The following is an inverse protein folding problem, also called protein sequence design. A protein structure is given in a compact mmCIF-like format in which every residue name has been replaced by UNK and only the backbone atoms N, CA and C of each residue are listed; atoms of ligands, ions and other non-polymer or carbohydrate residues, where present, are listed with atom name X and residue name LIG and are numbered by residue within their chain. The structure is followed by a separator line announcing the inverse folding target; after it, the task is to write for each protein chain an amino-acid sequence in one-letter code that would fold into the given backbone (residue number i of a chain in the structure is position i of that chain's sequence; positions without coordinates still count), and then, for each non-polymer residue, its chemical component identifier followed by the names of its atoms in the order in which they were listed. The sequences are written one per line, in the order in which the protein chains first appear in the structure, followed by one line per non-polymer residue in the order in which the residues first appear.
data_IF_118986075057
#
_entry.id   IF_118986075057
#
_cell.length_a   1.000
_cell.length_b   1.000
_cell.length_c   1.000
_cell.angle_alpha   90.00
_cell.angle_beta   90.00
_cell.angle_gamma   90.00
#
_symmetry.space_group_name_H-M   'P 1'
#
loop_
_entity.id
_entity.type
_entity.pdbx_description
1 polymer ?
#
# COMPACT_ATOMS: atom_id res chain seq x y z
N UNK A 1 -16.20 -1.96 27.00
CA UNK A 1 -16.13 -2.95 26.11
C UNK A 1 -15.43 -2.86 24.64
N UNK A 2 -14.67 -3.71 24.77
CA UNK A 2 -14.11 -3.48 22.74
C UNK A 2 -15.27 -3.36 21.82
N UNK A 3 -15.32 -2.53 21.27
CA UNK A 3 -16.82 -2.29 19.96
C UNK A 3 -16.08 -3.87 19.18
N UNK A 4 -17.41 -4.57 19.06
CA UNK A 4 -16.84 -5.59 18.37
C UNK A 4 -16.80 -5.67 16.74
N UNK A 5 -15.20 -6.08 16.08
CA UNK A 5 -15.05 -5.63 14.93
C UNK A 5 -16.14 -6.40 14.18
N UNK A 6 -16.61 -5.74 13.05
CA UNK A 6 -17.44 -6.20 11.78
C UNK A 6 -16.81 -7.54 11.54
N UNK A 7 -17.27 -8.77 11.77
CA UNK A 7 -16.58 -10.04 10.66
C UNK A 7 -17.03 -9.91 9.70
N UNK A 8 -16.24 -9.22 8.62
CA UNK A 8 -15.83 -9.69 7.41
C UNK A 8 -14.95 -10.45 7.24
N UNK A 9 -15.18 -11.73 6.38
CA UNK A 9 -14.46 -12.51 5.76
C UNK A 9 -13.47 -11.35 4.80
N UNK A 10 -12.36 -12.53 5.00
CA UNK A 10 -10.94 -12.15 4.39
C UNK A 10 -10.97 -11.71 2.80
N UNK A 11 -12.55 -11.88 2.11
CA UNK A 11 -12.80 -11.55 0.58
C UNK A 11 -13.69 -9.98 0.89
N UNK A 12 -14.05 -10.34 1.85
CA UNK A 12 -14.62 -8.82 1.72
C UNK A 12 -13.82 -7.68 2.19
N UNK A 13 -13.18 -7.98 3.46
CA UNK A 13 -11.71 -7.07 3.46
C UNK A 13 -11.10 -6.64 2.65
N UNK A 14 -10.64 -7.86 1.82
CA UNK A 14 -9.83 -7.30 0.19
C UNK A 14 -10.48 -6.72 -0.63
N UNK A 15 -12.06 -6.81 -0.66
CA UNK A 15 -13.22 -5.79 -1.61
C UNK A 15 -13.02 -3.98 -1.17
N UNK A 16 -13.04 -4.49 0.13
CA UNK A 16 -13.25 -3.19 0.90
C UNK A 16 -11.91 -2.19 0.77
N UNK A 17 -11.19 -3.09 1.05
CA UNK A 17 -9.64 -2.19 0.56
C UNK A 17 -8.90 -2.10 -0.65
N UNK A 18 -9.88 -2.33 -1.91
CA UNK A 18 -9.31 -2.27 -3.12
C UNK A 18 -10.33 -0.71 -3.69
N UNK A 19 -11.50 -1.06 -3.20
CA UNK A 19 -12.23 0.33 -3.27
C UNK A 19 -11.70 1.09 -2.59
N UNK A 20 -11.32 1.25 -1.76
CA UNK A 20 -10.98 2.35 -0.66
C UNK A 20 -9.34 3.07 -1.11
N UNK A 21 -8.67 1.88 -1.65
CA UNK A 21 -7.89 2.68 -2.62
C UNK A 21 -7.86 2.61 -3.73
N UNK A 22 -8.76 2.48 -4.32
CA UNK A 22 -8.88 3.35 -5.63
C UNK A 22 -9.84 4.88 -5.60
N UNK A 23 -10.86 5.20 -4.20
CA UNK A 23 -11.35 6.33 -4.15
C UNK A 23 -10.32 7.07 -3.56
N UNK A 24 -9.35 6.61 -2.99
CA UNK A 24 -8.10 7.81 -2.77
C UNK A 24 -7.44 8.22 -3.94
N UNK A 25 -7.06 6.99 -5.11
CA UNK A 25 -5.93 7.64 -5.81
C UNK A 25 -7.28 8.45 -7.45
N UNK A 26 -8.37 8.36 -7.24
CA UNK A 26 -9.19 9.02 -7.51
C UNK A 26 -9.56 10.80 -7.22
N UNK A 27 -9.53 10.12 -5.79
CA UNK A 27 -9.54 11.86 -5.39
C UNK A 27 -8.14 12.20 -5.51
N UNK A 28 -6.62 11.73 -5.84
CA UNK A 28 -5.47 12.43 -6.00
C UNK A 28 -5.07 12.63 -4.57
N UNK A 29 -5.56 11.49 -3.71
CA UNK A 29 -4.74 11.59 -2.35
C UNK A 29 -3.58 10.16 -2.40
N UNK A 30 -3.68 9.48 -3.04
CA UNK A 30 -3.09 8.54 -3.38
C UNK A 30 -2.61 8.55 -5.29
N UNK A 31 -1.34 8.73 -5.84
CA UNK A 31 -0.76 8.31 -6.86
C UNK A 31 0.36 7.16 -7.36
N UNK A 32 -0.54 6.19 -8.28
CA UNK A 32 0.05 4.95 -8.14
C UNK A 32 1.51 5.39 -8.64
N UNK A 33 1.53 6.26 -9.71
CA UNK A 33 3.13 6.48 -9.88
C UNK A 33 4.10 7.00 -9.05
N UNK A 34 3.23 7.78 -8.04
CA UNK A 34 4.49 8.43 -6.98
C UNK A 34 5.00 6.96 -6.19
N UNK A 35 3.80 6.18 -5.71
CA UNK A 35 4.08 5.03 -5.03
C UNK A 35 5.27 3.52 -5.62
N UNK A 36 4.75 3.59 -6.92
CA UNK A 36 6.10 3.27 -7.95
C UNK A 36 7.37 3.79 -7.70
N UNK A 37 7.28 4.89 -8.43
CA UNK A 37 8.59 5.42 -8.00
C UNK A 37 9.43 5.58 -6.74
N UNK A 38 9.16 5.61 -5.78
CA UNK A 38 9.63 5.63 -4.52
C UNK A 38 9.82 4.30 -4.08
N UNK A 39 9.37 3.32 -4.61
CA UNK A 39 9.55 1.62 -4.66
C UNK A 39 10.91 1.24 -5.35
N UNK A 40 10.75 1.81 -6.20
CA UNK A 40 12.31 1.69 -7.50
C UNK A 40 13.30 2.54 -6.61
N UNK A 41 12.67 3.77 -6.39
CA UNK A 41 14.31 4.07 -5.49
C UNK A 41 14.89 3.40 -4.12
N UNK A 42 13.71 2.75 -3.80
CA UNK A 42 13.97 2.34 -2.30
C UNK A 42 14.85 0.90 -2.66
N UNK A 43 14.17 0.34 -3.70
CA UNK A 43 14.96 -1.17 -4.40
C UNK A 43 16.22 -0.77 -5.04
N UNK A 44 16.32 0.36 -5.74
CA UNK A 44 17.98 0.86 -6.03
C UNK A 44 18.87 1.31 -5.03
N UNK A 45 18.20 1.94 -4.00
CA UNK A 45 19.44 1.88 -2.96
C UNK A 45 20.12 0.35 -2.22
N UNK A 46 18.70 -0.33 -2.24
CA UNK A 46 19.60 -1.71 -1.73
C UNK A 46 20.21 -2.42 -2.51
N UNK A 47 19.87 -2.33 -4.01
CA UNK A 47 21.32 -2.87 -5.05
C UNK A 47 22.47 -2.01 -5.34
N UNK A 48 22.46 -0.68 -5.09
CA UNK A 48 23.23 0.41 -4.72
C UNK A 48 24.21 0.45 -3.44
N UNK A 49 23.74 -0.55 -3.00
CA UNK A 49 24.52 -0.62 -1.39
C UNK A 49 25.81 -1.96 -1.55
N UNK A 50 26.70 -1.17 -1.64
CA UNK A 50 27.91 -2.09 -1.58
C UNK A 50 28.07 -3.08 -0.24
N UNK A 51 28.50 -4.41 -0.18
CA UNK A 51 28.40 -5.10 0.72
C UNK A 51 29.23 -4.26 1.87
N UNK A 52 28.80 -4.32 3.21
CA UNK A 52 29.87 -3.76 3.98
C UNK A 52 30.52 -4.85 4.57
N UNK A 53 32.30 -4.44 3.97
CA UNK A 53 33.32 -5.52 4.39
C UNK A 53 33.56 -5.06 5.61
#
# INVERSE_FOLDING_TARGET
MPKQKRQETQKEQSERFRKTVQDLIDAGELSPTEAEERFERAMKRITDRPPEE
#
